data_IF_177755269442
#
_entry.id   IF_177755269442
#
_cell.length_a   1.000
_cell.length_b   1.000
_cell.length_c   1.000
_cell.angle_alpha   90.00
_cell.angle_beta   90.00
_cell.angle_gamma   90.00
#
_symmetry.space_group_name_H-M   'P 1'
#
loop_
_entity.id
_entity.type
_entity.pdbx_description
1 polymer ?
#
# COMPACT_ATOMS: atom_id res chain seq x y z
N UNK A 1 -8.45 16.98 -4.60
CA UNK A 1 -9.77 16.78 -3.65
C UNK A 1 -8.38 16.06 -2.44
N UNK A 2 -8.87 17.22 -1.30
CA UNK A 2 -8.45 16.98 -0.14
C UNK A 2 -8.79 15.98 1.08
N UNK A 3 -7.40 14.74 1.16
CA UNK A 3 -7.98 13.88 1.75
C UNK A 3 -8.18 14.10 3.62
N UNK A 4 -9.08 14.27 4.28
CA UNK A 4 -8.48 14.56 5.70
C UNK A 4 -8.63 13.73 6.10
N UNK A 5 -8.48 12.26 6.00
CA UNK A 5 -7.31 11.14 6.82
C UNK A 5 -6.23 11.26 6.46
N UNK A 6 -5.71 11.86 5.77
CA UNK A 6 -4.08 11.99 5.49
C UNK A 6 -2.82 11.27 6.29
N UNK A 7 -2.98 12.20 7.36
CA UNK A 7 -2.22 12.21 8.68
C UNK A 7 -2.71 10.73 9.35
N UNK A 8 -3.37 10.00 9.54
CA UNK A 8 -4.45 9.30 9.90
C UNK A 8 -3.72 7.79 9.23
N UNK A 9 -3.39 7.59 7.91
CA UNK A 9 -3.14 6.76 7.47
C UNK A 9 -1.69 7.07 7.28
N UNK A 10 -0.78 7.69 7.06
CA UNK A 10 0.79 8.13 7.57
C UNK A 10 1.06 7.13 8.38
N UNK A 11 -0.05 6.86 9.58
CA UNK A 11 1.14 6.61 11.05
C UNK A 11 0.67 5.02 10.36
N UNK A 12 -0.62 4.30 9.41
CA UNK A 12 -0.41 3.05 9.02
C UNK A 12 0.40 2.48 7.88
N UNK A 13 0.43 3.63 7.10
CA UNK A 13 1.13 3.38 5.59
C UNK A 13 2.89 2.81 5.54
N UNK A 14 2.88 1.53 5.80
CA UNK A 14 3.98 0.74 5.79
C UNK A 14 5.19 0.75 4.33
N UNK A 15 4.49 1.42 2.91
CA UNK A 15 5.05 1.30 1.75
C UNK A 15 6.60 1.73 2.05
N UNK A 16 7.21 0.99 2.02
CA UNK A 16 9.16 0.98 1.68
C UNK A 16 9.59 1.90 0.87
N UNK A 17 8.67 2.15 -0.49
CA UNK A 17 9.25 2.73 -1.85
C UNK A 17 9.30 4.18 -1.27
N UNK A 18 11.17 4.46 -1.68
CA UNK A 18 11.42 5.90 -1.07
C UNK A 18 10.75 7.07 -2.17
N UNK A 19 9.99 8.16 -0.81
CA UNK A 19 9.20 9.53 -1.72
C UNK A 19 8.12 8.85 -2.76
N UNK A 20 7.51 7.79 -2.32
CA UNK A 20 6.10 7.70 -3.00
C UNK A 20 4.90 8.99 -2.85
N UNK A 21 4.72 9.60 -4.18
CA UNK A 21 3.38 10.36 -3.98
C UNK A 21 2.65 10.71 -3.43
N UNK A 22 2.07 9.01 -3.48
CA UNK A 22 0.73 8.54 -2.62
C UNK A 22 0.48 8.14 -1.52
N UNK A 23 1.65 8.32 -0.71
CA UNK A 23 2.01 8.05 0.85
C UNK A 23 0.77 8.47 1.36
N UNK A 24 0.11 7.84 2.20
CA UNK A 24 -1.32 7.99 2.88
C UNK A 24 -2.63 8.29 2.06
N UNK A 25 -2.32 8.62 0.92
CA UNK A 25 -3.31 9.34 0.02
C UNK A 25 -4.27 7.58 -0.41
N UNK A 26 -4.68 6.99 0.46
CA UNK A 26 -5.10 5.59 0.17
C UNK A 26 -6.42 5.39 -1.13
N UNK A 27 -6.76 6.43 -1.69
CA UNK A 27 -8.04 6.31 -2.56
C UNK A 27 -6.63 6.37 -3.98
N UNK A 28 -5.96 7.08 -4.24
CA UNK A 28 -4.62 7.07 -4.92
C UNK A 28 -3.72 6.15 -4.94
N UNK A 29 -3.69 5.59 -3.75
CA UNK A 29 -2.49 4.32 -3.83
C UNK A 29 -3.67 3.09 -4.13
N UNK A 30 -4.60 2.83 -3.87
CA UNK A 30 -5.38 1.67 -4.14
C UNK A 30 -6.08 1.46 -5.77
N UNK A 31 -6.02 3.08 -6.88
CA UNK A 31 -6.09 3.10 -7.72
C UNK A 31 -5.13 2.71 -8.61
N UNK A 32 -3.97 3.43 -8.08
CA UNK A 32 -2.50 2.86 -8.72
C UNK A 32 -2.33 1.60 -9.05
N UNK A 33 -2.33 0.81 -7.63
CA UNK A 33 -2.15 -0.40 -7.27
C UNK A 33 -3.09 -1.34 -8.35
N UNK A 34 -4.20 -1.12 -8.37
CA UNK A 34 -4.82 -1.96 -9.18
C UNK A 34 -4.81 -1.81 -10.32
N UNK A 35 -4.61 -1.06 -10.77
CA UNK A 35 -4.23 -0.89 -12.09
C UNK A 35 -2.84 -1.57 -13.08
N UNK A 36 -2.50 -1.93 -11.65
CA UNK A 36 -1.04 -2.99 -12.02
C UNK A 36 -1.05 -4.68 -11.66
N UNK A 37 -2.75 -4.65 -11.30
CA UNK A 37 -2.88 -5.86 -10.64
C UNK A 37 -2.29 -6.45 -9.12
N UNK A 38 -1.98 -5.30 -8.33
CA UNK A 38 -1.70 -5.14 -7.09
C UNK A 38 -2.37 -4.71 -6.47
N UNK A 39 -1.77 -4.45 -5.14
CA UNK A 39 -2.82 -4.61 -3.73
C UNK A 39 -1.43 -3.18 -3.17
N UNK A 40 -1.88 -2.01 -2.06
CA UNK A 40 -1.11 -1.58 -1.18
C UNK A 40 -0.23 -2.29 -0.65
N UNK A 41 0.65 -1.05 -0.23
CA UNK A 41 1.88 -1.56 1.02
C UNK A 41 0.98 -2.59 2.19
N UNK A 42 0.35 -0.95 2.91
CA UNK A 42 -0.43 -1.68 3.77
C UNK A 42 -1.33 -2.41 4.15
N UNK A 43 -1.52 -3.58 2.83
CA UNK A 43 -2.14 -4.71 2.92
C UNK A 43 -1.49 -5.99 3.34
N UNK A 44 0.13 -5.92 3.29
CA UNK A 44 1.34 -6.48 3.96
C UNK A 44 1.95 -6.24 5.14
N UNK A 45 2.27 -7.55 5.71
CA UNK A 45 3.46 -7.42 6.83
C UNK A 45 4.65 -6.35 6.61
N UNK A 46 5.49 -5.96 7.07
CA UNK A 46 6.34 -5.48 7.06
C UNK A 46 7.89 -5.87 6.32
N UNK A 47 7.78 -7.05 6.72
CA UNK A 47 9.16 -7.94 6.40
C UNK A 47 8.34 -8.37 4.73
N UNK A 48 7.25 -8.40 4.52
CA UNK A 48 6.59 -8.41 3.04
C UNK A 48 6.73 -7.78 2.02
N UNK A 49 5.84 -6.60 2.59
CA UNK A 49 6.64 -5.22 1.94
C UNK A 49 7.89 -5.18 0.99
N UNK A 50 8.95 -5.42 2.21
CA UNK A 50 10.07 -4.83 1.70
C UNK A 50 10.84 -5.64 0.87
N UNK A 51 9.67 -6.94 0.38
CA UNK A 51 10.47 -7.40 -1.14
C UNK A 51 9.71 -7.04 -2.18
N UNK A 52 8.47 -6.02 -1.99
CA UNK A 52 8.15 -5.33 -3.27
C UNK A 52 7.09 -6.38 -3.82
N UNK A 53 7.15 -7.61 -3.37
CA UNK A 53 6.22 -8.32 -3.94
C UNK A 53 4.21 -8.03 -3.32
N UNK A 54 3.91 -7.10 -4.12
CA UNK A 54 2.48 -6.77 -3.81
C UNK A 54 1.13 -7.67 -4.65
N UNK A 55 1.30 -8.80 -5.08
CA UNK A 55 0.64 -9.30 -5.91
C UNK A 55 -0.57 -9.76 -5.06
N UNK A 56 -1.69 -9.96 -5.55
CA UNK A 56 -2.59 -10.83 -4.92
C UNK A 56 -2.71 -12.10 -4.58
N UNK A 57 -1.36 -12.94 -5.37
CA UNK A 57 -1.09 -14.16 -4.81
C UNK A 57 -0.28 -14.15 -3.79
N UNK A 58 0.37 -13.16 -3.20
CA UNK A 58 1.21 -12.65 -2.11
C UNK A 58 0.29 -12.66 -1.29
N UNK A 59 -0.55 -11.45 -1.17
CA UNK A 59 -1.47 -11.47 -0.53
C UNK A 59 -2.82 -12.70 0.38
N UNK A 60 -3.22 -13.39 -0.72
CA UNK A 60 -3.16 -14.18 -0.02
C UNK A 60 -2.90 -15.24 0.56
N UNK A 61 -1.24 -15.73 0.47
CA UNK A 61 -0.06 -16.42 0.93
C UNK A 61 -0.22 -16.22 2.13
N UNK A 62 -0.11 -14.82 2.43
CA UNK A 62 0.26 -14.28 4.00
C UNK A 62 -1.25 -13.54 4.80
N UNK A 63 -2.14 -13.30 4.60
CA UNK A 63 -3.34 -12.90 5.06
C UNK A 63 -4.48 -13.61 4.56
N UNK A 64 -4.27 -14.91 4.38
CA UNK A 64 -5.53 -16.01 3.41
C UNK A 64 -5.86 -16.99 4.24
#
# INVERSE_FOLDING_TARGET
MDCGNLKKNMDRCNCSYPGCPRKGNCCECLHYHLAMDELPACCFPDDVERTFDRSFRRFIETRG
#
